data_IF_067144084706
#
_entry.id   IF_067144084706
#
_cell.length_a   1.000
_cell.length_b   1.000
_cell.length_c   1.000
_cell.angle_alpha   90.00
_cell.angle_beta   90.00
_cell.angle_gamma   90.00
#
_symmetry.space_group_name_H-M   'P 1'
#
loop_
_entity.id
_entity.type
_entity.pdbx_description
1 polymer ?
#
# COMPACT_ATOMS: atom_id res chain seq x y z
N UNK A 1 38.82 -36.03 -5.92
CA UNK A 1 37.18 -35.61 -5.29
C UNK A 1 36.51 -34.91 -4.95
N UNK A 2 37.45 -33.67 -4.41
CA UNK A 2 37.56 -32.40 -3.53
C UNK A 2 36.44 -31.43 -4.83
N UNK A 3 36.85 -31.33 -6.29
CA UNK A 3 36.42 -30.88 -7.19
C UNK A 3 34.54 -30.48 -7.24
N UNK A 4 33.95 -31.42 -6.64
CA UNK A 4 32.64 -31.45 -6.77
C UNK A 4 32.23 -31.13 -5.49
N UNK A 5 33.04 -31.13 -4.46
CA UNK A 5 32.25 -30.58 -3.07
C UNK A 5 32.44 -28.69 -2.96
N UNK A 6 33.63 -28.18 -3.84
CA UNK A 6 33.70 -26.92 -4.10
C UNK A 6 32.84 -26.37 -4.73
N UNK A 7 32.47 -27.11 -6.06
CA UNK A 7 31.23 -26.93 -7.18
C UNK A 7 29.81 -26.61 -6.00
N UNK A 8 29.71 -27.86 -5.82
CA UNK A 8 28.58 -27.63 -4.77
C UNK A 8 28.57 -26.94 -3.92
N UNK A 9 29.47 -26.53 -2.71
CA UNK A 9 29.43 -25.54 -1.86
C UNK A 9 29.24 -24.19 -2.67
N UNK A 10 29.53 -24.09 -3.97
CA UNK A 10 29.64 -22.66 -4.43
C UNK A 10 27.99 -22.40 -4.75
N UNK A 11 27.31 -23.63 -5.41
CA UNK A 11 26.05 -23.83 -6.01
C UNK A 11 24.70 -23.64 -4.48
N UNK A 12 25.18 -24.09 -3.46
CA UNK A 12 24.83 -23.85 -2.23
C UNK A 12 24.71 -22.18 -1.90
N UNK A 13 26.02 -21.67 -1.95
CA UNK A 13 25.96 -20.22 -1.62
C UNK A 13 25.32 -18.97 -2.22
N UNK A 14 25.06 -19.85 -3.90
CA UNK A 14 25.04 -18.87 -4.65
C UNK A 14 23.06 -18.66 -4.20
N UNK A 15 22.80 -20.12 -4.29
CA UNK A 15 21.26 -20.18 -3.57
C UNK A 15 20.89 -19.65 -2.60
N UNK A 16 21.56 -19.70 -1.53
CA UNK A 16 21.57 -18.92 -0.05
C UNK A 16 21.42 -17.21 -0.81
N UNK A 17 22.47 -16.93 -1.14
CA UNK A 17 22.48 -15.26 -1.79
C UNK A 17 21.03 -14.96 -2.02
N UNK A 18 20.60 -15.88 -3.53
CA UNK A 18 19.60 -15.66 -3.49
C UNK A 18 18.41 -15.33 -3.20
N UNK A 19 18.30 -16.22 -2.16
CA UNK A 19 17.35 -16.23 -1.24
C UNK A 19 17.17 -15.03 -0.60
N UNK A 20 18.34 -14.31 -0.20
CA UNK A 20 18.32 -13.46 0.92
C UNK A 20 17.94 -12.18 -0.06
N UNK A 21 18.56 -12.45 -1.48
CA UNK A 21 18.10 -10.86 -2.01
C UNK A 21 16.65 -11.15 -2.72
N UNK A 22 16.00 -11.88 -2.81
CA UNK A 22 15.14 -11.83 -2.70
C UNK A 22 13.93 -12.08 -1.88
N UNK A 23 13.99 -12.24 -0.57
CA UNK A 23 13.45 -12.08 1.07
C UNK A 23 13.39 -10.66 1.25
N UNK A 24 14.58 -9.70 0.82
CA UNK A 24 14.92 -7.83 1.07
C UNK A 24 14.01 -7.89 0.08
N UNK A 25 13.50 -7.76 -1.10
CA UNK A 25 13.20 -7.33 -2.02
C UNK A 25 11.94 -7.76 -2.49
N UNK A 26 11.67 -8.58 -2.02
CA UNK A 26 9.62 -9.01 -2.02
C UNK A 26 8.97 -7.92 -1.39
N UNK A 27 8.96 -7.07 -0.08
CA UNK A 27 8.53 -6.12 0.04
C UNK A 27 8.45 -4.91 -0.57
N UNK A 28 9.34 -4.94 -1.66
CA UNK A 28 9.59 -3.42 -2.53
C UNK A 28 7.73 -4.05 -3.63
N UNK A 29 7.98 -5.53 -4.01
CA UNK A 29 7.12 -5.82 -4.71
C UNK A 29 5.88 -5.80 -4.10
N UNK A 30 5.64 -6.09 -2.91
CA UNK A 30 4.40 -5.73 -2.00
C UNK A 30 4.34 -4.86 -1.19
N UNK A 31 3.94 -3.43 -1.89
CA UNK A 31 3.80 -2.31 -0.82
C UNK A 31 2.49 -2.86 0.10
N UNK A 32 3.36 -2.43 1.08
CA UNK A 32 2.53 -2.57 2.81
C UNK A 32 1.22 -1.57 2.72
N UNK A 33 0.36 -1.84 1.52
CA UNK A 33 -0.91 -1.36 1.91
C UNK A 33 -1.34 -0.79 3.22
N UNK A 34 -1.59 0.12 3.31
CA UNK A 34 -2.40 1.07 4.49
C UNK A 34 -2.76 0.25 5.45
N UNK A 35 -1.69 0.80 6.82
CA UNK A 35 -2.41 0.88 8.46
C UNK A 35 -4.10 1.11 8.22
N UNK A 36 -4.56 0.04 8.76
CA UNK A 36 -6.13 -0.46 8.60
C UNK A 36 -6.53 0.43 9.81
N UNK A 37 -7.11 1.80 9.20
CA UNK A 37 -7.96 2.55 10.15
C UNK A 37 -9.12 1.75 10.48
N UNK A 38 -9.70 2.15 11.90
CA UNK A 38 -11.08 1.38 12.06
C UNK A 38 -12.06 2.77 11.66
N UNK A 39 -13.30 1.82 11.19
CA UNK A 39 -13.84 1.96 10.40
C UNK A 39 -15.04 2.93 11.18
N UNK A 40 -14.98 5.03 10.99
CA UNK A 40 -15.55 6.02 11.77
C UNK A 40 -16.84 5.29 11.32
N UNK A 41 -17.82 5.61 11.71
CA UNK A 41 -19.68 5.59 12.32
C UNK A 41 -19.69 6.80 10.93
N UNK A 42 -19.15 7.32 10.45
CA UNK A 42 -19.51 9.06 9.84
C UNK A 42 -20.50 8.10 8.56
N UNK A 43 -21.16 8.34 7.66
CA UNK A 43 -21.99 8.46 6.87
C UNK A 43 -21.27 9.33 5.35
N UNK A 44 -20.30 9.23 5.00
CA UNK A 44 -19.97 9.77 3.44
C UNK A 44 -20.84 10.08 2.33
N UNK A 45 -22.56 9.44 2.32
CA UNK A 45 -23.39 10.12 1.76
C UNK A 45 -24.04 11.45 2.07
N UNK A 46 -23.65 11.74 2.99
CA UNK A 46 -23.84 13.21 4.07
C UNK A 46 -23.13 14.18 3.61
N UNK A 47 -21.80 13.76 4.54
CA UNK A 47 -20.78 14.59 5.05
C UNK A 47 -18.93 14.03 4.27
N UNK A 48 -18.32 14.73 4.61
CA UNK A 48 -17.03 14.34 4.78
C UNK A 48 -16.69 13.54 5.79
N UNK A 49 -15.62 12.23 5.39
CA UNK A 49 -15.03 11.68 6.80
C UNK A 49 -14.39 12.26 7.23
N UNK A 50 -13.67 12.07 8.37
CA UNK A 50 -12.16 12.56 8.86
C UNK A 50 -11.66 11.83 9.83
N UNK A 51 -10.58 10.86 9.62
CA UNK A 51 -9.67 10.13 10.32
C UNK A 51 -8.07 10.29 10.34
N UNK A 52 -8.03 10.46 12.02
CA UNK A 52 -6.64 10.81 12.28
C UNK A 52 -5.56 9.33 12.40
N UNK A 53 -4.72 9.59 11.47
CA UNK A 53 -4.08 8.22 11.07
C UNK A 53 -2.75 8.49 12.57
N UNK A 54 -2.36 7.04 13.23
CA UNK A 54 -0.94 6.99 14.43
C UNK A 54 -0.11 8.17 14.22
N UNK A 55 0.15 8.98 13.16
CA UNK A 55 1.69 9.69 13.53
C UNK A 55 0.72 10.72 13.73
N UNK A 56 -0.43 11.05 13.83
CA UNK A 56 -1.30 12.47 14.21
C UNK A 56 -1.70 13.43 13.12
N UNK A 57 -1.76 12.60 11.87
CA UNK A 57 -1.86 13.43 10.55
C UNK A 57 -3.94 13.17 10.32
N UNK A 58 -4.29 14.52 9.82
CA UNK A 58 -5.73 14.06 9.65
C UNK A 58 -5.79 13.72 7.99
N UNK A 59 -6.83 12.55 7.75
CA UNK A 59 -7.16 12.42 6.48
C UNK A 59 -8.82 13.09 6.38
N UNK A 60 -9.03 13.77 5.27
CA UNK A 60 -10.14 13.50 4.81
C UNK A 60 -10.88 13.06 3.72
N UNK A 61 -11.73 12.12 3.95
CA UNK A 61 -12.66 11.26 2.66
C UNK A 61 -13.76 12.18 2.35
N UNK A 62 -13.87 12.37 0.61
CA UNK A 62 -15.19 13.33 0.59
C UNK A 62 -15.65 12.22 -0.38
N UNK A 63 -16.78 12.11 -1.08
CA UNK A 63 -16.94 11.47 -2.07
C UNK A 63 -18.34 12.25 -3.00
N UNK A 64 -17.69 12.74 -4.07
CA UNK A 64 -19.12 13.56 -5.05
C UNK A 64 -18.86 12.39 -6.46
N UNK A 65 -20.36 13.10 -6.54
CA UNK A 65 -21.17 13.70 -6.22
C UNK A 65 -22.40 13.05 -5.13
N UNK A 66 -22.37 14.18 -4.14
CA UNK A 66 -23.31 13.24 -3.21
C UNK A 66 -25.01 13.87 -3.64
N UNK A 67 -25.96 13.14 -3.33
CA UNK A 67 -25.86 11.43 -3.05
C UNK A 67 -25.48 10.83 -4.56
N UNK A 68 -24.97 9.96 -3.91
CA UNK A 68 -24.36 8.92 -4.99
C UNK A 68 -25.30 8.25 -6.09
N UNK A 69 -25.11 8.85 -7.28
CA UNK A 69 -26.52 8.21 -8.05
C UNK A 69 -26.24 6.30 -8.25
N UNK A 70 -27.26 5.86 -8.06
CA UNK A 70 -27.06 4.67 -8.72
C UNK A 70 -26.79 4.69 -10.45
N UNK A 71 -25.78 3.72 -10.93
CA UNK A 71 -26.23 3.70 -12.43
C UNK A 71 -24.93 4.64 -13.01
N UNK A 72 -24.22 5.71 -12.23
CA UNK A 72 -23.17 6.58 -12.95
C UNK A 72 -21.81 5.83 -12.50
N UNK A 73 -20.72 6.41 -13.39
CA UNK A 73 -19.34 6.67 -12.53
C UNK A 73 -19.38 7.66 -11.68
N UNK A 74 -18.83 6.64 -10.55
CA UNK A 74 -17.92 7.57 -9.49
C UNK A 74 -16.99 8.18 -9.38
N UNK A 75 -16.62 9.67 -9.28
CA UNK A 75 -15.68 10.63 -9.57
C UNK A 75 -15.12 10.86 -7.72
N UNK A 76 -14.27 10.17 -7.42
CA UNK A 76 -13.73 9.44 -6.41
C UNK A 76 -12.64 10.79 -6.08
N UNK A 77 -12.36 11.72 -5.12
CA UNK A 77 -11.44 12.43 -5.29
C UNK A 77 -11.26 12.96 -3.68
N UNK A 78 -9.50 12.88 -3.55
CA UNK A 78 -8.65 12.59 -2.29
C UNK A 78 -8.06 13.90 -2.02
N UNK A 79 -8.66 14.68 -0.92
CA UNK A 79 -7.65 15.49 -0.68
C UNK A 79 -6.56 15.46 0.57
N UNK A 80 -5.50 15.73 0.24
CA UNK A 80 -4.59 15.82 1.36
C UNK A 80 -3.82 17.11 1.61
N UNK A 81 -3.70 17.39 3.09
CA UNK A 81 -3.11 18.39 3.24
C UNK A 81 -1.55 18.36 4.24
N UNK A 82 -0.64 18.54 3.91
CA UNK A 82 0.59 18.86 4.49
C UNK A 82 1.53 17.35 4.13
N UNK A 83 1.11 16.81 2.74
CA UNK A 83 2.37 15.87 2.63
C UNK A 83 2.34 15.90 0.96
N UNK A 84 3.67 15.50 0.14
CA UNK A 84 3.20 15.26 -1.40
C UNK A 84 2.96 14.37 -1.28
N UNK A 85 1.93 14.30 -2.52
CA UNK A 85 1.51 12.46 -2.56
C UNK A 85 1.74 12.47 -4.44
N UNK A 86 1.99 10.84 -4.60
CA UNK A 86 1.89 10.56 -6.38
C UNK A 86 0.43 10.10 -6.17
N UNK A 87 0.14 10.44 -8.02
CA UNK A 87 -1.08 10.32 -8.41
C UNK A 87 -1.42 8.76 -8.77
N UNK A 88 -2.83 8.57 -8.26
CA UNK A 88 -3.26 7.08 -8.49
C UNK A 88 -3.79 7.33 -9.84
N UNK A 89 -3.41 6.45 -10.94
CA UNK A 89 -4.16 6.39 -11.96
C UNK A 89 -5.40 5.12 -11.93
N UNK A 90 -6.37 5.31 -12.23
CA UNK A 90 -7.57 4.30 -12.14
C UNK A 90 -7.97 3.79 -13.24
#
# INVERSE_FOLDING_TARGET
>A
MTKNLLLDIAILLALAVLGVVAYKLAPLLQPKTDIVLPLSSCNLNHNPCVATLPDGGQMEFSVEPRPIPAFRPLQLQASFGGREVLPVDV
#
